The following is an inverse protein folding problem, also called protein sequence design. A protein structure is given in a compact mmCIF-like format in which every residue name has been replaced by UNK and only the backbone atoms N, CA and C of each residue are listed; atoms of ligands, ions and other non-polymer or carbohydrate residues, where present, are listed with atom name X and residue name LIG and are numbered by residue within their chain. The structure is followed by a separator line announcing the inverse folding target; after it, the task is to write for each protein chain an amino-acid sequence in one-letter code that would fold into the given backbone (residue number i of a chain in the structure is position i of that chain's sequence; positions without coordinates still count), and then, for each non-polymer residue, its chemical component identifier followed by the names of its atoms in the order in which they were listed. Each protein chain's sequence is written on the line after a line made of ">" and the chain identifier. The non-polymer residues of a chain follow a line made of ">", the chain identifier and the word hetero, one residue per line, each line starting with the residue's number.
data_IF_543268093536
#
_entry.id   IF_543268093536
#
_cell.length_a   1.000
_cell.length_b   1.000
_cell.length_c   1.000
_cell.angle_alpha   90.00
_cell.angle_beta   90.00
_cell.angle_gamma   90.00
#
_symmetry.space_group_name_H-M   'P 1'
#
loop_
_entity.id
_entity.type
_entity.pdbx_description
1 polymer ?
#
# COMPACT_ATOMS: atom_id res chain seq x y z
N UNK A 1 10.74 5.68 -5.81
CA UNK A 1 11.85 6.59 -5.98
C UNK A 1 13.29 6.19 -5.69
N UNK A 2 12.62 4.75 -4.70
CA UNK A 2 14.04 3.79 -4.00
C UNK A 2 15.51 3.69 -4.53
N UNK A 3 15.38 3.27 -5.70
CA UNK A 3 16.36 2.73 -6.82
C UNK A 3 17.08 4.22 -7.21
N UNK A 4 17.03 5.15 -7.00
CA UNK A 4 18.03 6.27 -6.76
C UNK A 4 18.73 6.59 -6.31
N UNK A 5 18.27 6.37 -5.00
CA UNK A 5 19.50 6.28 -3.69
C UNK A 5 20.44 4.70 -3.60
N UNK A 6 20.65 4.02 -4.19
CA UNK A 6 21.10 3.10 -3.94
C UNK A 6 22.82 3.23 -3.26
N UNK A 7 23.27 4.48 -3.69
CA UNK A 7 24.51 4.81 -3.38
C UNK A 7 24.77 5.91 -2.84
N UNK A 8 23.44 6.03 -2.00
CA UNK A 8 23.57 7.34 -1.20
C UNK A 8 24.00 7.88 -0.05
N UNK A 9 25.06 8.88 0.18
CA UNK A 9 25.72 8.99 1.73
C UNK A 9 24.23 9.87 2.68
N UNK A 10 23.54 10.26 1.99
CA UNK A 10 22.47 10.64 3.23
C UNK A 10 21.72 9.65 4.13
N UNK A 11 22.54 9.57 5.50
CA UNK A 11 22.41 8.54 6.78
C UNK A 11 20.43 7.98 6.48
N UNK A 12 19.50 9.28 6.31
CA UNK A 12 17.92 8.72 6.66
C UNK A 12 17.92 7.43 5.48
N UNK A 13 18.06 7.57 4.11
CA UNK A 13 17.39 6.89 2.89
C UNK A 13 18.96 5.91 3.05
N UNK A 14 19.69 5.91 3.17
CA UNK A 14 21.09 4.94 3.40
C UNK A 14 20.18 3.88 4.14
N UNK A 15 19.85 4.14 5.84
CA UNK A 15 19.07 3.20 6.29
C UNK A 15 18.15 2.35 5.47
N UNK A 16 17.07 3.05 4.78
CA UNK A 16 15.95 2.81 4.14
C UNK A 16 16.61 1.83 3.28
N UNK A 17 17.16 2.04 2.10
CA UNK A 17 18.03 1.26 1.00
C UNK A 17 18.40 0.03 1.76
N UNK A 18 18.84 0.23 2.89
CA UNK A 18 19.64 -0.77 3.35
C UNK A 18 18.78 -2.45 4.00
N UNK A 19 17.29 -1.63 3.79
CA UNK A 19 16.29 -2.71 4.93
C UNK A 19 15.48 -2.94 3.42
N UNK A 20 15.09 -4.49 3.44
CA UNK A 20 14.53 -5.19 3.24
C UNK A 20 13.37 -4.64 2.46
N UNK A 21 12.51 -4.12 3.40
CA UNK A 21 11.69 -3.45 3.27
C UNK A 21 11.23 -2.23 3.23
N UNK A 22 12.45 -1.70 3.21
CA UNK A 22 12.70 -0.12 3.15
C UNK A 22 12.13 0.71 1.58
N UNK A 23 11.63 1.55 1.38
CA UNK A 23 11.06 2.04 0.59
C UNK A 23 11.00 3.62 0.68
N UNK A 24 11.15 4.23 -0.67
CA UNK A 24 11.60 5.76 -0.56
C UNK A 24 10.45 6.28 -1.70
N UNK A 25 9.00 6.39 -1.04
CA UNK A 25 8.08 7.07 -1.87
C UNK A 25 7.68 8.56 -2.19
N UNK A 26 7.22 8.67 -3.33
CA UNK A 26 7.12 10.43 -3.38
C UNK A 26 6.00 10.26 -4.07
N UNK A 27 4.92 11.89 -3.68
CA UNK A 27 4.42 12.42 -4.45
C UNK A 27 4.65 13.83 -4.96
N UNK A 28 4.05 13.39 -6.30
CA UNK A 28 4.01 15.11 -6.69
C UNK A 28 2.57 15.98 -7.31
N UNK A 29 3.02 17.10 -6.59
CA UNK A 29 1.81 17.93 -6.94
C UNK A 29 2.12 19.12 -8.07
N UNK A 30 1.15 19.53 -9.10
CA UNK A 30 1.57 20.14 -9.76
C UNK A 30 1.16 21.91 -9.39
N UNK A 31 2.26 23.00 -9.51
CA UNK A 31 1.66 24.34 -8.99
C UNK A 31 0.89 24.86 -7.65
N UNK A 32 1.77 23.55 -6.95
CA UNK A 32 1.03 23.72 -5.53
C UNK A 32 2.32 24.30 -4.84
N UNK A 33 3.68 24.41 -5.18
CA UNK A 33 4.53 25.42 -4.28
C UNK A 33 4.27 26.11 -3.37
N UNK A 34 3.52 27.24 -3.83
CA UNK A 34 3.31 28.49 -2.79
C UNK A 34 1.90 28.54 -2.03
N UNK A 35 0.91 27.31 -2.13
CA UNK A 35 0.08 27.14 -1.88
C UNK A 35 0.59 26.54 -0.35
N UNK A 36 1.44 25.88 -0.35
CA UNK A 36 1.84 24.89 0.96
C UNK A 36 3.37 25.80 1.67
N UNK A 37 3.19 26.41 2.44
CA UNK A 37 4.29 27.27 3.18
C UNK A 37 4.61 26.08 4.49
N UNK A 38 6.06 26.50 4.69
CA UNK A 38 6.79 25.40 6.13
C UNK A 38 6.07 25.35 6.93
N UNK A 39 4.87 26.79 7.47
CA UNK A 39 4.22 26.21 8.37
C UNK A 39 3.08 24.72 7.80
N UNK A 40 2.48 24.91 6.96
CA UNK A 40 1.50 24.23 6.19
C UNK A 40 2.52 22.75 5.99
N UNK A 41 3.43 22.65 5.63
CA UNK A 41 3.89 21.18 5.41
C UNK A 41 4.59 20.81 6.60
N UNK A 42 4.99 21.39 8.07
CA UNK A 42 4.50 20.93 8.87
C UNK A 42 3.63 20.25 9.77
N UNK A 43 2.68 21.04 9.65
CA UNK A 43 1.10 20.23 9.46
C UNK A 43 0.93 18.62 9.04
N UNK A 44 1.15 18.71 7.20
CA UNK A 44 1.06 17.29 6.86
C UNK A 44 2.12 16.71 7.19
N UNK A 45 2.89 16.95 8.14
CA UNK A 45 4.04 16.29 8.63
C UNK A 45 3.74 15.36 10.28
N UNK A 46 3.05 16.58 10.86
CA UNK A 46 1.86 15.46 12.07
C UNK A 46 0.58 14.81 11.72
N UNK A 47 0.25 15.20 10.22
CA UNK A 47 -1.01 14.46 9.88
C UNK A 47 -0.32 12.87 10.17
N UNK A 48 0.74 13.00 9.20
CA UNK A 48 1.84 12.01 8.48
C UNK A 48 2.13 10.90 9.74
N UNK A 49 2.53 11.26 10.86
CA UNK A 49 3.21 11.14 11.99
C UNK A 49 2.01 10.07 12.57
N UNK A 50 1.47 11.37 13.39
CA UNK A 50 -0.24 10.72 14.08
C UNK A 50 -0.89 9.68 13.32
N UNK A 51 -0.79 9.91 12.22
CA UNK A 51 -2.04 8.83 11.04
C UNK A 51 -1.33 7.54 11.20
N UNK A 52 -0.34 7.96 10.47
CA UNK A 52 0.43 6.60 9.64
C UNK A 52 1.10 6.00 10.39
N UNK A 53 2.38 6.50 11.23
CA UNK A 53 3.09 6.15 11.94
C UNK A 53 4.62 6.31 11.31
N UNK A 54 4.88 7.37 10.06
CA UNK A 54 5.58 7.96 9.61
C UNK A 54 6.75 8.26 10.50
N UNK A 55 8.03 8.25 10.01
CA UNK A 55 9.09 9.22 11.17
C UNK A 55 8.99 10.30 10.73
N UNK A 56 8.87 10.66 9.40
CA UNK A 56 9.30 12.29 8.90
C UNK A 56 8.32 11.96 7.35
N UNK A 57 8.15 13.64 7.23
CA UNK A 57 8.21 13.94 5.90
C UNK A 57 9.01 15.19 5.18
N UNK A 58 9.82 14.66 3.88
CA UNK A 58 10.58 15.07 3.42
C UNK A 58 9.38 15.92 2.48
N UNK A 59 10.13 17.38 1.87
CA UNK A 59 9.64 17.64 0.75
C UNK A 59 10.77 18.65 -0.24
N UNK A 60 10.76 18.05 -1.61
CA UNK A 60 11.07 19.08 -2.25
C UNK A 60 10.02 20.39 -3.36
N UNK A 61 11.02 21.68 -3.86
CA UNK A 61 9.81 22.19 -4.39
C UNK A 61 10.96 22.84 -5.42
N UNK A 62 10.30 22.90 -6.39
CA UNK A 62 11.21 23.50 -7.73
C UNK A 62 10.65 24.95 -8.30
N UNK A 63 11.55 26.13 -8.00
CA UNK A 63 11.24 27.48 -8.55
C UNK A 63 12.56 28.09 -9.22
N UNK A 64 12.12 28.87 -10.33
CA UNK A 64 12.68 29.37 -11.05
C UNK A 64 14.06 28.74 -11.39
N UNK A 65 14.01 26.97 -11.81
CA UNK A 65 14.89 26.66 -12.21
C UNK A 65 15.71 25.81 -10.96
N UNK A 66 15.60 26.05 -9.51
CA UNK A 66 16.07 25.75 -8.45
C UNK A 66 15.21 24.92 -8.05
N UNK A 67 16.25 24.20 -7.15
CA UNK A 67 15.82 23.10 -6.07
C UNK A 67 15.81 23.37 -5.08
N UNK A 68 14.51 23.65 -3.95
CA UNK A 68 14.91 24.08 -2.93
C UNK A 68 13.46 22.69 -1.95
N UNK A 69 14.20 22.61 -0.43
CA UNK A 69 13.76 21.41 0.37
C UNK A 69 14.40 21.51 1.74
N UNK A 70 13.41 20.35 2.11
CA UNK A 70 14.32 19.63 3.53
C UNK A 70 15.42 18.68 3.58
N UNK A 71 15.40 18.20 2.58
CA UNK A 71 16.12 17.64 1.75
C UNK A 71 17.19 17.66 0.81
N UNK A 72 17.24 19.07 0.65
CA UNK A 72 18.24 19.39 -0.67
C UNK A 72 19.63 18.81 -0.27
N UNK A 73 20.21 19.68 0.62
CA UNK A 73 21.02 19.74 1.39
C UNK A 73 21.81 18.74 1.36
N UNK A 74 21.20 17.58 2.09
CA UNK A 74 22.33 16.06 1.90
C UNK A 74 22.14 15.31 0.70
N UNK A 75 21.25 15.74 -0.24
CA UNK A 75 21.14 14.91 -1.66
C UNK A 75 22.30 15.73 -2.67
N UNK A 76 23.23 14.63 -3.18
CA UNK A 76 24.33 15.00 -4.21
C UNK A 76 23.23 15.53 -5.51
N UNK A 77 24.44 16.03 -6.03
CA UNK A 77 23.91 16.91 -7.54
C UNK A 77 23.26 15.82 -8.59
N UNK A 78 23.88 14.26 -8.47
CA UNK A 78 23.00 13.32 -9.33
C UNK A 78 21.92 13.06 -9.00
N UNK A 79 21.61 12.72 -7.34
CA UNK A 79 20.49 12.74 -7.12
C UNK A 79 19.55 13.65 -7.23
N UNK A 80 19.82 14.63 -6.84
CA UNK A 80 18.92 16.14 -7.46
C UNK A 80 18.62 16.08 -8.50
N UNK A 81 19.46 15.72 -10.16
CA UNK A 81 19.18 15.55 -11.21
C UNK A 81 18.21 14.15 -11.43
N UNK A 82 18.14 13.11 -10.93
CA UNK A 82 17.66 11.72 -11.24
C UNK A 82 15.88 12.23 -10.79
N UNK A 83 15.94 13.05 -9.51
CA UNK A 83 14.82 12.96 -9.32
C UNK A 83 13.91 13.58 -9.66
N UNK A 84 14.56 14.99 -9.95
CA UNK A 84 14.15 15.95 -11.14
C UNK A 84 13.40 15.28 -12.15
N UNK A 85 14.00 14.60 -13.02
CA UNK A 85 13.98 13.73 -14.25
C UNK A 85 13.00 12.67 -13.88
N UNK A 86 13.06 11.96 -12.99
CA UNK A 86 11.84 10.92 -12.41
C UNK A 86 10.82 11.24 -12.23
N UNK A 87 10.23 12.60 -11.58
CA UNK A 87 9.01 13.30 -11.42
C UNK A 87 8.75 14.26 -12.54
N UNK A 88 9.66 14.32 -13.43
CA UNK A 88 9.24 15.46 -14.36
C UNK A 88 9.15 17.04 -13.21
N UNK A 89 9.78 17.23 -12.82
CA UNK A 89 9.42 18.59 -11.51
C UNK A 89 9.72 19.70 -12.71
N UNK A 90 8.40 21.02 -12.62
CA UNK A 90 8.96 21.51 -12.87
C UNK A 90 8.45 22.91 -12.12
N UNK A 91 9.02 24.10 -12.70
CA UNK A 91 8.78 25.55 -11.76
C UNK A 91 6.98 25.29 -11.64
N UNK A 92 7.08 25.52 -10.11
CA UNK A 92 5.66 25.37 -9.36
C UNK A 92 4.90 24.35 -8.76
N UNK A 93 5.84 23.06 -8.73
CA UNK A 93 5.70 21.97 -8.39
C UNK A 93 5.95 21.26 -6.78
N UNK A 94 5.37 21.14 -6.45
CA UNK A 94 6.12 20.56 -4.99
C UNK A 94 6.12 19.03 -5.01
N UNK A 95 6.76 18.00 -4.28
CA UNK A 95 6.91 16.90 -3.87
C UNK A 95 7.31 16.76 -2.75
N UNK A 96 6.35 15.76 -1.85
CA UNK A 96 6.09 14.88 -0.90
C UNK A 96 7.02 13.71 -0.81
N UNK A 97 7.91 13.46 0.14
CA UNK A 97 8.45 12.21 -0.16
C UNK A 97 8.65 11.56 1.38
N UNK A 98 7.82 10.40 1.78
CA UNK A 98 8.38 9.28 2.75
C UNK A 98 9.14 8.33 2.52
N UNK A 99 10.28 7.99 3.85
CA UNK A 99 11.38 7.00 3.24
C UNK A 99 11.05 6.37 4.81
N UNK A 100 10.57 5.04 4.46
CA UNK A 100 10.50 4.09 6.31
C UNK A 100 9.95 2.88 5.55
N UNK A 101 9.46 1.93 6.29
CA UNK A 101 9.02 0.33 5.96
C UNK A 101 7.83 1.10 4.84
N UNK A 102 7.92 -0.04 3.31
CA UNK A 102 7.15 -0.11 2.40
C UNK A 102 5.56 0.22 2.71
N UNK A 103 5.03 -0.81 3.81
CA UNK A 103 3.32 -0.72 4.67
C UNK A 103 3.30 1.13 4.81
N UNK A 104 4.32 1.62 5.72
CA UNK A 104 4.19 3.28 6.18
C UNK A 104 4.58 4.39 5.00
N UNK A 105 5.33 4.15 4.00
CA UNK A 105 5.19 4.48 2.91
C UNK A 105 3.81 4.94 2.08
N UNK A 106 3.52 3.76 1.81
CA UNK A 106 2.08 3.54 1.38
C UNK A 106 0.94 4.01 1.43
N UNK A 107 0.72 3.00 2.75
CA UNK A 107 -0.32 4.73 3.57
C UNK A 107 -0.17 5.83 3.98
N UNK A 108 0.82 6.02 4.42
CA UNK A 108 1.33 7.51 4.14
C UNK A 108 1.07 8.32 2.90
N UNK A 109 1.27 7.59 2.10
CA UNK A 109 1.51 8.36 0.76
C UNK A 109 -0.47 8.29 0.01
N UNK A 110 -1.06 7.40 0.27
CA UNK A 110 -2.20 7.32 0.24
C UNK A 110 -3.18 8.45 0.88
N UNK A 111 -3.02 8.48 1.98
CA UNK A 111 -3.82 9.19 2.91
C UNK A 111 -3.01 10.74 2.66
N UNK A 112 -1.83 11.25 2.10
CA UNK A 112 -1.32 12.77 1.60
C UNK A 112 -2.12 12.87 0.39
N UNK A 113 -2.43 11.76 -0.76
CA UNK A 113 -2.60 11.80 -2.04
C UNK A 113 -4.16 12.50 -1.42
N UNK A 114 -4.72 12.01 -0.78
CA UNK A 114 -6.57 11.53 -0.78
C UNK A 114 -6.92 13.36 -0.24
N UNK A 115 -6.26 13.42 0.99
CA UNK A 115 -5.80 14.79 1.24
C UNK A 115 -5.54 16.04 0.90
N UNK A 116 -4.66 15.86 0.35
CA UNK A 116 -4.09 16.93 -1.26
C UNK A 116 -4.92 17.56 -2.11
N UNK A 117 -5.65 16.00 -2.92
CA UNK A 117 -6.56 16.05 -3.72
C UNK A 117 -7.97 17.09 -3.44
N UNK A 118 -8.42 16.89 -2.28
CA UNK A 118 -8.99 17.50 -1.16
C UNK A 118 -8.96 19.08 -1.57
N UNK A 119 -7.62 19.27 -0.86
CA UNK A 119 -6.66 20.94 -0.78
C UNK A 119 -6.89 21.63 -1.48
N UNK A 120 -6.56 21.03 -2.96
CA UNK A 120 -6.09 21.54 -3.87
C UNK A 120 -7.42 21.26 -5.06
N UNK A 121 -8.84 21.14 -4.36
CA UNK A 121 -10.00 20.68 -5.68
C UNK A 121 -9.32 20.09 -6.86
N UNK A 122 -8.44 19.19 -6.83
CA UNK A 122 -8.67 18.35 -7.81
C UNK A 122 -9.34 17.05 -8.09
N UNK A 123 -10.33 16.83 -7.24
CA UNK A 123 -11.41 16.00 -7.33
C UNK A 123 -12.28 16.73 -8.48
N UNK A 124 -12.77 15.98 -9.54
CA UNK A 124 -13.83 16.87 -9.98
C UNK A 124 -14.75 16.81 -9.36
N UNK A 125 -15.80 17.56 -9.39
CA UNK A 125 -17.05 18.25 -9.07
C UNK A 125 -18.19 17.94 -10.28
N UNK A 126 -19.61 17.47 -9.91
CA UNK A 126 -20.32 16.81 -10.91
C UNK A 126 -20.62 15.66 -10.76
N UNK A 127 -21.49 15.07 -12.17
CA UNK A 127 -21.86 13.87 -12.55
C UNK A 127 -20.48 13.53 -13.75
N UNK A 128 -19.52 12.66 -12.09
CA UNK A 128 -18.84 11.93 -13.20
C UNK A 128 -18.19 10.43 -12.19
N UNK A 129 -18.65 9.40 -13.12
CA UNK A 129 -18.68 8.11 -12.51
C UNK A 129 -17.23 7.35 -12.77
N UNK A 130 -16.11 7.74 -11.98
CA UNK A 130 -15.06 6.99 -12.25
C UNK A 130 -15.13 5.39 -11.47
N UNK A 131 -14.70 4.32 -12.45
CA UNK A 131 -15.13 3.02 -11.73
C UNK A 131 -13.58 2.37 -11.74
N UNK A 132 -13.12 1.48 -10.94
CA UNK A 132 -11.84 0.97 -11.15
C UNK A 132 -12.36 -0.41 -10.61
N UNK A 133 -11.43 -1.80 -10.77
CA UNK A 133 -11.70 -2.82 -9.81
C UNK A 133 -9.80 -2.69 -9.46
N UNK A 134 -9.65 -2.99 -7.59
CA UNK A 134 -9.08 -3.81 -6.95
C UNK A 134 -8.92 -5.16 -6.87
N UNK A 135 -7.71 -5.24 -6.97
CA UNK A 135 -7.43 -7.20 -7.25
C UNK A 135 -6.14 -7.42 -6.49
N UNK A 136 -5.63 -8.64 -6.90
CA UNK A 136 -4.17 -9.12 -6.32
C UNK A 136 -4.22 -8.73 -4.89
N UNK A 137 -5.33 -8.82 -4.23
CA UNK A 137 -4.58 -8.45 -2.61
C UNK A 137 -4.12 -9.49 -1.80
N UNK A 138 -3.26 -9.20 -0.85
CA UNK A 138 -2.74 -10.35 -0.10
C UNK A 138 -3.43 -11.23 0.24
N UNK A 139 -2.96 -12.14 0.68
CA UNK A 139 -3.82 -13.70 1.04
C UNK A 139 -3.97 -13.55 2.69
N UNK A 140 -2.45 -13.05 2.88
CA UNK A 140 -2.83 -13.52 4.40
C UNK A 140 -1.38 -11.48 4.74
N UNK A 141 -1.74 -11.63 5.85
CA UNK A 141 -1.29 -10.76 6.84
C UNK A 141 -0.86 -10.87 7.92
N UNK A 142 0.60 -10.62 7.96
CA UNK A 142 1.42 -10.71 9.48
C UNK A 142 0.60 -9.78 10.83
N UNK A 143 0.22 -10.43 11.95
CA UNK A 143 0.01 -10.04 13.21
C UNK A 143 0.86 -10.11 14.29
N UNK A 144 1.57 -8.74 14.40
CA UNK A 144 2.06 -8.72 15.44
C UNK A 144 1.96 -9.11 16.70
N UNK A 145 0.82 -9.03 16.90
CA UNK A 145 -0.52 -9.22 18.40
C UNK A 145 0.05 -10.68 18.95
N UNK A 146 -0.72 -11.70 17.62
CA UNK A 146 -0.62 -13.13 17.49
C UNK A 146 0.56 -13.74 16.75
N UNK A 147 1.25 -12.77 16.11
CA UNK A 147 3.16 -13.25 16.11
C UNK A 147 2.82 -14.51 14.96
N UNK A 148 2.08 -14.35 14.29
CA UNK A 148 1.56 -15.16 13.02
C UNK A 148 1.21 -14.88 11.70
N UNK A 149 0.82 -15.53 11.01
CA UNK A 149 -0.06 -15.33 9.55
C UNK A 149 -1.01 -15.22 10.05
N UNK A 150 -2.50 -14.43 9.72
CA UNK A 150 -3.50 -14.60 9.36
C UNK A 150 -4.22 -14.16 8.10
N UNK A 151 -5.60 -14.79 8.04
CA UNK A 151 -5.97 -14.54 6.73
C UNK A 151 -6.51 -12.99 6.35
N UNK A 152 -5.94 -12.31 5.29
CA UNK A 152 -6.39 -10.68 5.14
C UNK A 152 -7.86 -10.24 5.32
N UNK A 153 -8.54 -11.17 4.78
CA UNK A 153 -9.98 -11.46 4.64
C UNK A 153 -10.48 -12.63 5.32
N UNK A 154 -11.12 -13.39 4.48
CA UNK A 154 -11.70 -14.70 5.45
C UNK A 154 -10.62 -15.97 4.81
N UNK A 155 -10.35 -17.09 5.59
CA UNK A 155 -9.93 -18.10 5.28
C UNK A 155 -10.45 -19.01 3.91
N UNK A 156 -11.71 -18.58 3.31
CA UNK A 156 -12.31 -19.29 2.00
C UNK A 156 -12.01 -18.77 0.86
N UNK A 157 -11.39 -17.32 0.66
CA UNK A 157 -10.77 -17.06 -0.33
C UNK A 157 -9.82 -17.72 -1.18
N UNK A 158 -9.69 -18.16 -2.24
CA UNK A 158 -8.75 -18.72 -2.96
C UNK A 158 -7.91 -17.93 -3.54
N UNK A 159 -6.65 -19.05 -3.05
CA UNK A 159 -5.21 -17.65 -3.77
C UNK A 159 -5.08 -18.31 -4.96
N UNK A 160 -4.36 -17.37 -6.09
CA UNK A 160 -4.04 -17.34 -7.01
C UNK A 160 -3.09 -18.59 -7.31
N UNK A 161 -3.61 -19.48 -8.50
CA UNK A 161 -3.16 -20.82 -8.65
C UNK A 161 -1.67 -20.75 -8.62
N UNK A 162 -0.89 -20.00 -9.20
CA UNK A 162 0.93 -19.50 -9.56
C UNK A 162 1.26 -19.15 -8.10
N UNK A 163 0.37 -18.91 -6.57
CA UNK A 163 1.56 -18.83 -5.54
C UNK A 163 0.74 -19.89 -4.48
N UNK A 164 0.17 -21.29 -5.07
CA UNK A 164 -0.25 -22.24 -4.32
C UNK A 164 1.23 -23.02 -3.37
N UNK A 165 1.91 -22.85 -4.08
CA UNK A 165 3.53 -23.91 -3.48
C UNK A 165 4.20 -22.43 -2.53
N UNK A 166 3.40 -21.79 -2.52
CA UNK A 166 4.39 -20.47 -1.61
C UNK A 166 3.06 -19.96 -0.20
N UNK A 167 2.06 -20.96 -0.26
CA UNK A 167 1.59 -20.85 1.00
C UNK A 167 2.29 -21.16 2.42
N UNK A 168 3.56 -22.05 2.46
CA UNK A 168 3.64 -22.01 3.70
C UNK A 168 5.03 -21.72 3.57
N UNK A 169 6.29 -21.42 2.42
CA UNK A 169 7.15 -20.95 2.48
C UNK A 169 7.55 -19.36 2.23
N UNK A 170 6.50 -18.89 1.74
CA UNK A 170 6.77 -17.43 1.28
C UNK A 170 5.09 -16.35 1.24
N UNK A 171 4.22 -16.64 2.52
CA UNK A 171 2.86 -16.73 2.85
C UNK A 171 2.77 -14.49 2.72
N UNK A 172 3.94 -14.19 2.90
CA UNK A 172 4.04 -12.30 2.47
C UNK A 172 3.92 -12.40 1.43
N UNK A 173 3.95 -13.01 0.15
CA UNK A 173 3.66 -12.74 -1.11
C UNK A 173 2.61 -13.75 -2.19
N UNK A 174 2.11 -14.45 -1.24
CA UNK A 174 0.57 -15.26 -1.98
C UNK A 174 -0.14 -13.67 -1.65
N UNK A 175 -0.96 -13.88 -2.62
CA UNK A 175 -1.52 -13.14 -4.00
C UNK A 175 -2.91 -14.08 -3.82
N UNK A 176 -4.20 -13.33 -3.19
CA UNK A 176 -5.88 -13.68 -3.63
C UNK A 176 -6.39 -13.51 -4.28
N UNK A 177 -7.38 -14.06 -5.30
CA UNK A 177 -8.16 -13.80 -5.41
C UNK A 177 -9.85 -13.56 -5.56
N UNK A 178 -9.24 -12.11 -4.46
CA UNK A 178 -10.32 -11.22 -3.99
C UNK A 178 -10.50 -9.92 -4.90
N UNK A 179 -11.33 -9.19 -4.74
CA UNK A 179 -11.72 -7.83 -5.90
C UNK A 179 -12.39 -7.34 -5.19
N UNK A 180 -12.54 -6.03 -5.19
CA UNK A 180 -13.47 -5.05 -5.05
C UNK A 180 -13.67 -4.20 -6.40
N UNK A 181 -15.19 -3.25 -6.35
CA UNK A 181 -15.21 -2.16 -6.76
C UNK A 181 -15.32 -1.09 -6.61
N UNK A 182 -14.76 -0.37 -7.05
CA UNK A 182 -14.49 0.94 -6.15
C UNK A 182 -15.29 2.06 -7.52
N UNK A 183 -16.05 3.09 -6.75
CA UNK A 183 -16.28 3.90 -7.25
C UNK A 183 -15.79 5.00 -6.83
N UNK A 184 -15.29 6.51 -7.10
CA UNK A 184 -14.72 7.39 -6.96
C UNK A 184 -14.29 7.02 -6.02
N UNK A 185 -13.38 6.44 -4.99
CA UNK A 185 -13.06 6.28 -4.42
C UNK A 185 -13.38 5.36 -2.94
N UNK A 186 -14.96 4.94 -3.30
CA UNK A 186 -15.80 4.18 -2.40
C UNK A 186 -15.96 2.68 -2.45
N UNK A 187 -15.24 2.16 -2.15
CA UNK A 187 -16.06 0.92 -2.48
C UNK A 187 -17.67 0.69 -2.39
N UNK A 188 -17.96 -0.18 -3.49
CA UNK A 188 -19.08 -0.24 -4.09
C UNK A 188 -19.63 -1.62 -3.83
N UNK A 189 -19.18 -2.45 -3.69
CA UNK A 189 -18.94 -4.17 -3.76
C UNK A 189 -17.63 -5.14 -3.52
N UNK A 190 -17.73 -5.66 -2.85
CA UNK A 190 -16.32 -6.70 -2.68
C UNK A 190 -16.89 -8.62 -2.92
N UNK A 191 -15.52 -9.03 -3.31
CA UNK A 191 -16.10 -10.29 -3.50
C UNK A 191 -14.79 -11.15 -3.41
N UNK A 192 -14.59 -12.52 -3.83
CA UNK A 192 -13.70 -13.06 -4.01
C UNK A 192 -14.19 -14.34 -4.72
N UNK A 193 -13.23 -15.58 -5.58
CA UNK A 193 -13.89 -16.75 -5.70
C UNK A 193 -12.89 -17.48 -4.40
N UNK A 194 -13.67 -18.53 -4.52
CA UNK A 194 -13.81 -19.47 -3.31
C UNK A 194 -12.78 -20.46 -3.69
N UNK A 195 -12.43 -20.98 -2.14
CA UNK A 195 -11.77 -22.51 -2.37
C UNK A 195 -12.70 -23.52 -2.30
N UNK A 196 -12.50 -24.60 -3.48
CA UNK A 196 -13.11 -25.40 -3.78
C UNK A 196 -13.34 -27.10 -3.52
N UNK A 197 -11.16 -26.85 -3.66
CA UNK A 197 -10.70 -27.90 -3.03
C UNK A 197 -10.32 -28.04 -1.52
N UNK A 198 -10.88 -29.44 -1.33
CA UNK A 198 -10.82 -29.71 0.36
C UNK A 198 -9.30 -29.86 1.18
N UNK A 199 -8.14 -29.78 0.27
CA UNK A 199 -7.09 -30.54 0.35
C UNK A 199 -6.74 -28.97 0.05
N UNK A 200 -6.70 -27.78 -0.43
CA UNK A 200 -6.35 -26.80 -0.42
C UNK A 200 -6.87 -25.78 0.65
N UNK A 201 -8.36 -26.12 0.95
CA UNK A 201 -8.57 -25.10 2.08
C UNK A 201 -8.04 -25.76 3.50
N UNK A 202 -7.71 -27.20 4.10
CA UNK A 202 -6.90 -27.76 4.52
C UNK A 202 -5.51 -26.74 4.95
N UNK A 203 -5.00 -27.03 3.68
CA UNK A 203 -3.61 -26.21 3.25
C UNK A 203 -3.88 -24.82 4.08
N UNK A 204 -4.53 -24.03 3.53
CA UNK A 204 -5.16 -22.73 3.91
C UNK A 204 -5.10 -21.74 5.16
N UNK A 205 -6.28 -23.71 6.00
CA UNK A 205 -6.30 -23.29 7.28
C UNK A 205 -5.28 -23.63 7.85
N UNK A 206 -3.93 -24.43 7.74
CA UNK A 206 -3.17 -25.21 8.21
C UNK A 206 -1.94 -23.67 8.29
N UNK A 207 -2.04 -22.87 7.51
CA UNK A 207 -1.04 -21.89 7.33
C UNK A 207 -1.26 -20.50 7.75
N UNK A 208 -2.63 -20.44 7.86
CA UNK A 208 -2.90 -19.49 9.23
C UNK A 208 -2.84 -20.16 10.86
N UNK A 209 -2.23 -21.55 11.05
CA UNK A 209 -2.32 -21.65 12.39
C UNK A 209 -3.54 -22.19 12.86
N UNK A 210 -4.48 -22.73 12.01
CA UNK A 210 -5.99 -23.23 12.50
C UNK A 210 -6.03 -24.45 12.31
N UNK A 211 -5.79 -25.49 13.07
CA UNK A 211 -6.17 -26.89 12.75
C UNK A 211 -7.45 -27.23 12.42
N UNK A 212 -7.58 -28.24 11.40
CA UNK A 212 -8.99 -28.86 11.11
C UNK A 212 -10.39 -28.91 12.49
N UNK A 213 -9.40 -29.71 13.67
CA UNK A 213 -10.58 -29.88 14.53
C UNK A 213 -11.40 -28.63 14.73
N UNK A 214 -10.28 -27.69 15.42
CA UNK A 214 -11.16 -26.20 15.66
C UNK A 214 -11.41 -25.27 14.34
N UNK A 215 -10.96 -25.74 12.91
CA UNK A 215 -11.56 -25.28 12.05
C UNK A 215 -13.31 -26.06 11.73
N UNK A 216 -13.12 -27.16 12.30
CA UNK A 216 -14.34 -28.10 12.32
C UNK A 216 -15.89 -27.09 13.45
N UNK A 217 -14.88 -27.34 14.47
CA UNK A 217 -15.71 -26.74 15.39
C UNK A 217 -15.95 -25.20 15.09
N UNK A 218 -15.85 -24.48 14.26
CA UNK A 218 -16.20 -22.95 14.25
C UNK A 218 -16.94 -23.01 13.13
N UNK A 219 -16.24 -23.61 11.75
CA UNK A 219 -16.94 -23.55 10.75
C UNK A 219 -17.56 -25.22 9.98
N UNK A 220 -18.16 -26.39 10.85
CA UNK A 220 -18.38 -27.52 10.18
C UNK A 220 -19.49 -27.73 9.56
N UNK A 221 -20.52 -26.70 9.60
CA UNK A 221 -21.73 -26.93 9.37
C UNK A 221 -21.63 -26.07 7.86
N UNK A 222 -20.75 -25.44 7.72
CA UNK A 222 -20.26 -24.76 6.37
C UNK A 222 -19.35 -25.44 5.59
N UNK A 223 -18.43 -26.64 5.94
CA UNK A 223 -17.39 -27.33 5.43
C UNK A 223 -18.14 -28.71 5.14
N UNK A 224 -19.36 -28.56 5.79
CA UNK A 224 -20.18 -30.19 5.41
C UNK A 224 -21.09 -29.96 4.42
N UNK A 225 -21.17 -28.13 3.97
CA UNK A 225 -22.03 -27.81 2.73
C UNK A 225 -21.56 -28.03 1.74
N UNK A 226 -20.15 -27.62 1.73
CA UNK A 226 -18.99 -27.52 0.63
C UNK A 226 -19.06 -29.20 -0.34
N UNK A 227 -19.10 -29.79 0.45
CA UNK A 227 -18.89 -31.36 0.13
C UNK A 227 -20.00 -31.65 -1.10
N UNK A 228 -21.25 -30.93 -0.69
CA UNK A 228 -22.26 -31.50 -2.08
C UNK A 228 -22.09 -29.82 -3.15
N UNK A 229 -21.25 -29.20 -2.76
CA UNK A 229 -20.85 -28.11 -4.01
C UNK A 229 -20.84 -26.59 -3.57
N UNK A 230 -19.28 -26.40 -4.11
CA UNK A 230 -18.75 -24.95 -3.54
C UNK A 230 -19.67 -23.64 -4.60
N UNK A 231 -20.10 -22.84 -4.20
CA UNK A 231 -20.30 -21.54 -5.31
C UNK A 231 -18.77 -21.26 -5.64
N UNK A 232 -18.62 -20.45 -7.06
CA UNK A 232 -17.40 -20.18 -7.62
C UNK A 232 -17.26 -18.96 -7.09
N UNK A 233 -18.11 -18.27 -6.98
CA UNK A 233 -17.73 -17.40 -5.84
C UNK A 233 -18.51 -16.34 -4.68
N UNK A 234 -18.41 -15.34 -3.77
CA UNK A 234 -19.30 -14.91 -2.96
C UNK A 234 -19.08 -13.84 -2.75
N UNK A 235 -19.91 -13.00 -2.12
CA UNK A 235 -19.35 -11.20 -1.61
C UNK A 235 -20.56 -10.78 -3.02
N UNK A 236 -20.67 -9.39 -2.69
CA UNK A 236 -21.64 -8.57 -3.48
C UNK A 236 -21.04 -7.45 -4.05
#
# INVERSE_FOLDING_TARGET
>A
ITDLFKNTEFAVFKNVVADTRGMIGALKFENAQDKYSRKVLDKLQEFVKHGCKAKALAYLKMANGELTGSIVKPLSEEEKNAVVERLDMKDGDLVLIIADNNRIVESSLGALRVKLAHELDLIPTGECYKFLWVTDFPMFEYSEEENRWVAAHHPFTAPKEEDIDKLFSDPEHVSSRAYDLVLNGYELLSGSIRIHDQDLQEKVFEAIGLSMEKAKERFGFFLDAFKFGTPPHGGV
#
